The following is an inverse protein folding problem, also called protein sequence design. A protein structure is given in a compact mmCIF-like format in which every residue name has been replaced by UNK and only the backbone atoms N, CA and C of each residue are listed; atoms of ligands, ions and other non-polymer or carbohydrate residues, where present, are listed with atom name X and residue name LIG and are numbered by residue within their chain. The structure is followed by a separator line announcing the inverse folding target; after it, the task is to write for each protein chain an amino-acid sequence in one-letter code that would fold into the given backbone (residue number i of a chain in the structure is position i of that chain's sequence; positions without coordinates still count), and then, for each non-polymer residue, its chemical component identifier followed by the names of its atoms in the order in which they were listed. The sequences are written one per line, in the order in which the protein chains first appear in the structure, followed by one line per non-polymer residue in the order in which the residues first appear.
data_IF_174544886784
#
_entry.id   IF_174544886784
#
_cell.length_a   1.000
_cell.length_b   1.000
_cell.length_c   1.000
_cell.angle_alpha   90.00
_cell.angle_beta   90.00
_cell.angle_gamma   90.00
#
_symmetry.space_group_name_H-M   'P 1'
#
loop_
_entity.id
_entity.type
_entity.pdbx_description
1 polymer ?
#
# COMPACT_ATOMS: atom_id res chain seq x y z
N UNK A 1 -23.78 11.32 -1.06
CA UNK A 1 -24.22 12.72 -1.04
C UNK A 1 -23.26 13.63 -0.40
N UNK A 2 -22.13 13.04 0.45
CA UNK A 2 -21.08 14.41 0.75
C UNK A 2 -20.51 14.95 -0.09
N UNK A 3 -20.27 14.55 -1.24
CA UNK A 3 -19.14 15.32 -1.87
C UNK A 3 -19.41 16.39 -3.04
N UNK A 4 -21.11 16.87 -2.88
CA UNK A 4 -21.30 17.49 -3.67
C UNK A 4 -21.21 18.90 -2.63
N UNK A 5 -21.10 18.72 -1.64
CA UNK A 5 -20.68 20.11 -0.95
C UNK A 5 -19.18 21.06 -0.95
N UNK A 6 -17.84 20.42 -1.50
CA UNK A 6 -16.78 20.64 -1.25
C UNK A 6 -16.66 21.76 -2.40
N UNK A 7 -16.95 21.49 -3.48
CA UNK A 7 -17.09 22.25 -4.60
C UNK A 7 -17.29 23.76 -5.36
N UNK A 8 -18.33 24.40 -3.73
CA UNK A 8 -18.93 25.69 -4.35
C UNK A 8 -17.99 26.67 -3.41
N UNK A 9 -16.34 26.75 -2.87
CA UNK A 9 -16.10 27.80 -1.88
C UNK A 9 -15.03 28.50 -2.69
N UNK A 10 -14.01 28.17 -3.78
CA UNK A 10 -13.31 28.79 -4.48
C UNK A 10 -13.60 29.85 -5.42
N UNK A 11 -14.64 30.15 -5.73
CA UNK A 11 -14.75 31.56 -6.79
C UNK A 11 -15.08 32.80 -5.50
N UNK A 12 -14.71 33.59 -4.75
CA UNK A 12 -14.36 35.08 -4.27
C UNK A 12 -13.41 35.19 -3.46
N UNK A 13 -12.29 35.90 -4.57
CA UNK A 13 -11.49 37.05 -3.86
C UNK A 13 -10.68 37.47 -4.98
N UNK A 14 -10.59 38.39 -5.58
CA UNK A 14 -10.02 39.07 -6.28
C UNK A 14 -10.76 40.53 -5.85
N UNK A 15 -9.41 41.65 -5.10
CA UNK A 15 -8.99 43.08 -5.34
C UNK A 15 -8.77 43.60 -3.78
N UNK A 16 -8.26 44.61 -3.55
CA UNK A 16 -8.06 45.29 -2.83
C UNK A 16 -6.55 45.47 -2.19
N UNK A 17 -5.89 46.32 -2.55
CA UNK A 17 -4.72 47.24 -1.87
C UNK A 17 -4.42 47.06 -0.40
N UNK A 18 -2.87 47.37 -0.46
CA UNK A 18 -1.87 47.48 0.76
C UNK A 18 -2.44 48.45 1.74
N UNK A 19 -1.94 48.05 3.23
CA UNK A 19 -1.64 48.42 3.90
C UNK A 19 -0.79 47.97 5.34
N UNK A 20 0.53 48.12 5.29
CA UNK A 20 1.45 48.00 6.05
C UNK A 20 0.94 47.92 7.39
N UNK A 21 0.83 47.14 7.91
CA UNK A 21 0.84 47.24 9.95
C UNK A 21 1.80 45.98 10.44
N UNK A 22 2.64 46.00 11.08
CA UNK A 22 2.87 44.83 11.99
C UNK A 22 2.26 44.68 12.78
N UNK A 23 1.71 43.74 12.64
CA UNK A 23 0.81 43.01 13.99
C UNK A 23 1.47 41.70 14.11
N UNK A 24 1.27 41.27 15.86
CA UNK A 24 1.41 39.99 15.96
C UNK A 24 1.35 38.74 15.56
N UNK A 25 2.02 37.95 15.10
CA UNK A 25 1.88 36.81 14.88
C UNK A 25 0.67 35.66 15.81
N UNK A 26 -0.68 35.71 16.44
CA UNK A 26 -1.37 35.11 16.88
C UNK A 26 -1.05 33.76 15.88
N UNK A 27 -0.48 32.72 16.15
CA UNK A 27 -1.14 31.27 15.36
C UNK A 27 -2.13 30.83 15.42
N UNK A 28 -3.00 31.34 14.39
CA UNK A 28 -4.63 30.63 13.96
C UNK A 28 -4.33 29.23 13.83
N UNK A 29 -4.78 28.73 15.34
CA UNK A 29 -4.95 27.29 15.56
C UNK A 29 -5.71 26.48 14.75
N UNK A 30 -6.51 26.93 14.26
CA UNK A 30 -7.12 26.42 12.65
C UNK A 30 -6.74 26.61 11.41
N UNK A 31 -6.08 27.21 11.18
CA UNK A 31 -5.32 27.16 9.91
C UNK A 31 -3.98 25.83 9.79
N UNK A 32 -4.31 25.34 8.35
CA UNK A 32 -2.93 24.23 8.14
C UNK A 32 -1.52 24.97 8.05
N UNK A 33 -0.42 24.69 8.35
CA UNK A 33 0.66 24.98 8.22
C UNK A 33 0.93 25.11 7.02
N UNK A 34 0.41 24.33 6.40
CA UNK A 34 0.74 24.91 4.90
C UNK A 34 -0.14 24.11 3.92
N UNK A 35 -0.38 24.45 2.75
CA UNK A 35 -1.39 24.02 1.61
C UNK A 35 -1.11 22.52 1.32
N UNK A 36 -2.32 21.97 0.99
CA UNK A 36 -2.26 19.93 1.12
C UNK A 36 -2.48 19.71 2.82
N UNK A 37 -2.75 19.97 3.84
CA UNK A 37 -2.25 19.56 4.73
C UNK A 37 -4.55 19.43 5.32
N UNK A 38 -4.56 17.91 5.33
CA UNK A 38 -5.92 18.36 6.39
C UNK A 38 -5.60 18.10 8.01
N UNK A 39 -6.62 18.58 9.06
CA UNK A 39 -7.28 18.20 10.08
C UNK A 39 -7.70 17.00 10.59
N UNK A 40 -6.76 15.66 11.32
CA UNK A 40 -6.72 14.53 11.65
C UNK A 40 -7.66 15.00 12.96
N UNK A 41 -9.34 14.64 12.86
CA UNK A 41 -9.84 15.04 14.35
C UNK A 41 -9.38 13.81 14.83
N UNK A 42 -9.17 12.62 14.79
CA UNK A 42 -8.47 12.01 15.83
C UNK A 42 -7.17 12.06 16.45
N UNK A 43 -6.43 12.54 15.76
CA UNK A 43 -4.84 12.71 16.09
C UNK A 43 -4.78 14.09 16.63
N UNK A 44 -5.67 15.29 16.62
CA UNK A 44 -5.72 16.65 17.29
C UNK A 44 -4.70 17.21 16.79
N UNK A 45 -4.62 16.86 15.50
CA UNK A 45 -3.41 17.66 14.45
C UNK A 45 -3.51 18.16 13.14
N UNK A 46 -2.86 18.68 12.45
CA UNK A 46 -2.93 18.77 11.09
C UNK A 46 -1.59 18.15 10.45
N UNK A 47 -2.34 16.84 9.49
CA UNK A 47 -1.46 16.15 8.84
C UNK A 47 -1.49 16.46 7.38
N UNK A 48 -0.12 16.21 6.41
CA UNK A 48 -0.31 16.19 5.25
C UNK A 48 -1.85 15.29 4.11
N UNK A 49 -2.65 15.80 3.11
CA UNK A 49 -2.75 15.43 2.70
C UNK A 49 -2.48 13.72 2.13
N UNK A 50 -2.92 12.42 2.69
CA UNK A 50 -2.48 11.16 1.25
C UNK A 50 -2.24 11.96 0.37
N UNK A 51 -1.32 11.60 -0.94
CA UNK A 51 -0.72 11.76 -1.93
C UNK A 51 -1.87 11.20 -2.96
N UNK A 52 -2.31 11.72 -3.77
CA UNK A 52 -3.65 11.14 -4.32
C UNK A 52 -3.23 10.52 -5.95
N UNK A 53 -2.78 9.31 -5.43
CA UNK A 53 -1.39 7.74 -6.48
C UNK A 53 -3.28 8.25 -7.47
N UNK A 54 -2.75 8.65 -9.11
CA UNK A 54 -3.58 8.52 -10.04
C UNK A 54 -3.69 7.03 -10.00
N UNK A 55 -4.86 6.22 -10.75
CA UNK A 55 -5.39 4.89 -11.05
C UNK A 55 -4.08 4.67 -12.25
N UNK A 56 -3.75 3.37 -11.70
CA UNK A 56 -2.16 2.65 -12.55
C UNK A 56 -1.39 2.10 -11.44
N UNK A 57 -0.08 1.40 -12.62
CA UNK A 57 0.59 0.66 -11.94
C UNK A 57 1.80 2.00 -10.93
N UNK A 58 2.05 1.97 -9.89
CA UNK A 58 2.82 2.54 -8.80
C UNK A 58 4.06 2.06 -8.72
N UNK A 59 5.45 1.85 -9.49
CA UNK A 59 6.16 1.26 -9.34
C UNK A 59 7.35 1.50 -7.90
N UNK A 60 7.39 3.00 -8.11
CA UNK A 60 8.07 3.08 -7.04
C UNK A 60 7.43 2.84 -5.44
N UNK A 61 6.17 2.76 -5.09
CA UNK A 61 5.78 2.22 -4.11
C UNK A 61 5.72 0.55 -3.70
N UNK A 62 5.60 -0.66 -5.34
CA UNK A 62 6.17 -1.93 -5.57
C UNK A 62 7.89 -2.06 -5.08
N UNK A 63 8.56 -0.83 -4.78
CA UNK A 63 10.07 -1.37 -5.23
C UNK A 63 10.10 -0.92 -3.39
N UNK A 64 9.18 -0.05 -2.92
CA UNK A 64 9.43 0.11 -1.40
C UNK A 64 8.91 -1.00 -0.29
N UNK A 65 7.62 -1.53 -0.85
CA UNK A 65 7.70 -2.81 -0.59
C UNK A 65 8.16 -3.37 -0.34
N UNK A 66 8.58 -3.75 -1.60
CA UNK A 66 10.02 -5.01 -1.85
C UNK A 66 11.46 -4.47 -0.99
N UNK A 67 10.92 -3.35 -0.13
CA UNK A 67 12.57 -3.07 0.23
C UNK A 67 12.24 -3.33 1.96
N UNK A 68 11.04 -3.13 2.12
CA UNK A 68 11.09 -4.11 3.60
C UNK A 68 10.72 -5.22 3.93
N UNK A 69 10.03 -6.03 2.68
CA UNK A 69 9.92 -7.29 2.61
C UNK A 69 11.70 -8.15 2.81
N UNK A 70 13.06 -7.61 2.00
CA UNK A 70 14.13 -7.63 1.80
C UNK A 70 14.55 -7.07 2.91
N UNK A 71 14.53 -6.16 3.52
CA UNK A 71 15.10 -5.81 4.76
C UNK A 71 14.92 -6.84 6.06
N UNK A 72 13.39 -7.75 6.25
CA UNK A 72 13.09 -8.58 7.12
C UNK A 72 13.99 -9.67 6.99
N UNK A 73 13.83 -10.45 5.84
CA UNK A 73 14.31 -11.36 5.16
C UNK A 73 15.98 -11.09 5.76
N UNK A 74 16.54 -10.18 5.54
CA UNK A 74 18.04 -9.68 5.91
C UNK A 74 18.42 -10.32 7.25
N UNK A 75 17.39 -9.35 8.13
CA UNK A 75 17.30 -9.15 9.46
C UNK A 75 16.98 -10.16 10.32
N UNK A 76 16.42 -11.62 9.38
CA UNK A 76 16.23 -13.13 9.71
C UNK A 76 17.36 -13.63 9.47
N UNK A 77 18.78 -13.03 9.11
CA UNK A 77 19.77 -14.00 8.42
C UNK A 77 19.15 -14.74 7.30
N UNK A 78 18.23 -14.27 5.99
CA UNK A 78 17.64 -14.85 5.11
C UNK A 78 18.22 -13.95 4.28
N UNK A 79 18.58 -14.61 3.16
CA UNK A 79 19.47 -13.62 1.42
C UNK A 79 17.92 -13.03 1.38
N UNK A 80 18.16 -11.80 1.13
CA UNK A 80 17.75 -10.80 0.27
C UNK A 80 17.02 -11.45 -1.24
N UNK A 81 15.98 -11.34 -1.64
CA UNK A 81 15.44 -11.74 -2.49
C UNK A 81 16.33 -10.61 -3.85
N UNK A 82 16.34 -11.13 -5.08
CA UNK A 82 16.47 -10.55 -6.32
C UNK A 82 15.54 -10.02 -7.18
N UNK A 83 15.38 -8.68 -7.68
CA UNK A 83 14.41 -8.31 -7.89
C UNK A 83 14.12 -8.59 -9.67
N UNK A 84 13.08 -9.07 -10.00
CA UNK A 84 13.10 -9.95 -11.89
C UNK A 84 12.10 -9.46 -12.50
N UNK A 85 12.49 -8.96 -13.59
CA UNK A 85 11.53 -7.77 -14.61
C UNK A 85 10.16 -8.83 -14.72
N UNK A 86 10.37 -10.10 -15.32
CA UNK A 86 9.48 -10.79 -15.97
C UNK A 86 8.42 -11.33 -14.74
N UNK A 87 8.72 -11.45 -13.63
CA UNK A 87 8.21 -11.93 -12.13
C UNK A 87 7.50 -10.68 -11.84
N UNK A 88 8.00 -9.51 -11.87
CA UNK A 88 7.45 -7.85 -12.00
C UNK A 88 5.90 -7.96 -13.43
N UNK A 89 6.58 -8.32 -14.16
CA UNK A 89 5.21 -8.31 -15.55
C UNK A 89 4.00 -8.71 -15.05
N UNK A 90 4.77 -10.30 -14.87
CA UNK A 90 3.55 -10.90 -14.08
C UNK A 90 2.90 -11.34 -13.05
N UNK A 91 3.25 -9.94 -11.61
CA UNK A 91 2.87 -9.30 -10.15
C UNK A 91 1.73 -8.07 -10.79
N UNK A 92 1.93 -7.51 -11.86
CA UNK A 92 1.42 -6.43 -12.48
C UNK A 92 -0.31 -6.97 -13.38
N UNK A 93 0.14 -7.90 -14.24
CA UNK A 93 -1.28 -8.42 -14.51
C UNK A 93 -1.86 -9.25 -13.39
N UNK A 94 -1.13 -9.89 -12.13
CA UNK A 94 -2.27 -10.41 -10.73
C UNK A 94 -2.55 -9.10 -10.23
N UNK A 95 -1.78 -8.44 -9.92
CA UNK A 95 -2.70 -6.65 -9.69
C UNK A 95 -3.94 -6.16 -9.84
N UNK A 96 -3.57 -6.46 -11.28
CA UNK A 96 -4.88 -5.98 -11.87
C UNK A 96 -6.22 -6.79 -11.94
N UNK A 97 -5.93 -8.61 -12.48
CA UNK A 97 -6.81 -9.59 -11.55
C UNK A 97 -7.48 -9.69 -10.45
N UNK A 98 -6.89 -9.41 -9.64
CA UNK A 98 -6.89 -9.75 -8.13
C UNK A 98 -8.35 -8.04 -8.11
N UNK A 99 -8.40 -7.30 -8.64
CA UNK A 99 -9.71 -6.03 -8.41
C UNK A 99 -10.92 -6.92 -8.66
N UNK A 100 -11.57 -7.87 -9.64
CA UNK A 100 -12.37 -8.69 -9.67
C UNK A 100 -12.05 -10.17 -9.37
N UNK A 101 -11.54 -10.79 -8.73
CA UNK A 101 -11.36 -11.86 -8.42
C UNK A 101 -10.23 -11.64 -6.88
N UNK A 102 -10.47 -11.20 -6.16
CA UNK A 102 -8.99 -11.26 -5.01
C UNK A 102 -9.19 -12.38 -4.05
N UNK A 103 -8.32 -13.20 -5.05
CA UNK A 103 -7.95 -14.70 -4.58
C UNK A 103 -6.65 -15.02 -5.46
N UNK A 104 -6.08 -16.60 -4.91
CA UNK A 104 -4.71 -16.70 -5.92
C UNK A 104 -5.19 -17.58 -6.77
N UNK A 105 -5.89 -17.14 -7.38
CA UNK A 105 -7.03 -17.82 -9.02
C UNK A 105 -5.69 -17.35 -9.89
N UNK A 106 -4.95 -18.09 -10.54
CA UNK A 106 -3.96 -17.63 -11.49
C UNK A 106 -2.74 -17.06 -10.82
N UNK A 107 -2.45 -17.30 -9.82
CA UNK A 107 -1.04 -17.48 -9.47
C UNK A 107 0.25 -17.77 -10.25
N UNK A 108 0.34 -19.00 -11.02
CA UNK A 108 1.16 -19.37 -11.69
C UNK A 108 1.49 -20.39 -11.19
N UNK A 109 3.40 -20.12 -10.41
CA UNK A 109 4.05 -21.42 -10.10
C UNK A 109 5.01 -20.42 -9.23
N UNK A 110 4.48 -19.31 -8.98
CA UNK A 110 4.96 -18.32 -7.98
C UNK A 110 4.43 -18.81 -6.00
N UNK A 111 5.21 -18.46 -5.33
CA UNK A 111 4.53 -18.11 -3.44
C UNK A 111 4.48 -16.48 -4.05
N UNK A 112 2.75 -16.74 -3.86
CA UNK A 112 2.20 -15.26 -3.78
C UNK A 112 1.29 -14.49 -2.78
N UNK A 113 1.56 -13.24 -2.50
CA UNK A 113 1.06 -12.64 -1.49
C UNK A 113 0.13 -11.72 -1.75
N UNK A 114 -1.27 -11.22 -1.52
CA UNK A 114 -2.46 -10.06 -2.29
C UNK A 114 -1.94 -9.85 -1.10
N UNK A 115 -2.75 -8.24 -1.40
CA UNK A 115 -3.31 -7.08 -0.39
C UNK A 115 -3.84 -6.19 -1.21
N UNK A 116 -5.09 -5.08 -0.17
CA UNK A 116 -5.80 -4.55 -0.19
C UNK A 116 -5.65 -3.60 0.55
N UNK A 117 -5.56 -1.95 0.00
CA UNK A 117 -5.62 -0.87 0.99
C UNK A 117 -6.10 0.74 0.83
N UNK A 118 -7.28 0.95 1.19
CA UNK A 118 -7.33 2.21 0.93
C UNK A 118 -6.52 3.54 1.15
N UNK A 119 -4.94 3.28 2.22
CA UNK A 119 -4.60 4.06 2.89
C UNK A 119 -3.24 5.02 2.08
N UNK A 120 -2.88 3.97 0.31
CA UNK A 120 -2.04 4.57 -0.10
C UNK A 120 -0.84 4.28 0.56
N UNK A 121 -0.34 3.47 1.05
CA UNK A 121 1.15 3.86 1.73
C UNK A 121 1.73 1.87 1.79
N UNK A 122 2.64 1.95 1.34
CA UNK A 122 3.89 1.04 0.74
C UNK A 122 4.22 0.38 2.43
N UNK A 123 4.15 1.06 3.30
CA UNK A 123 4.55 0.53 4.66
C UNK A 123 3.36 0.01 5.39
N UNK A 124 2.06 0.03 5.10
CA UNK A 124 0.27 -0.48 5.24
C UNK A 124 0.20 -1.34 4.19
N UNK A 125 0.98 -1.80 3.28
CA UNK A 125 0.70 -3.18 2.51
C UNK A 125 1.52 -4.28 3.30
N UNK A 126 2.86 -3.70 3.22
CA UNK A 126 4.34 -4.46 4.10
C UNK A 126 3.35 -4.81 5.63
N UNK A 127 2.81 -4.29 6.44
CA UNK A 127 2.48 -4.50 7.77
C UNK A 127 1.05 -5.29 7.80
N UNK A 128 0.54 -5.34 6.35
CA UNK A 128 -0.84 -6.37 6.34
C UNK A 128 0.11 -7.79 6.38
N UNK A 129 0.78 -7.81 5.34
CA UNK A 129 2.04 -9.16 5.31
C UNK A 129 2.38 -9.35 6.51
N UNK A 130 3.50 -8.76 7.10
CA UNK A 130 3.96 -8.93 8.44
C UNK A 130 2.81 -9.61 9.46
N UNK A 131 1.89 -9.04 9.56
CA UNK A 131 0.91 -9.58 10.78
C UNK A 131 0.29 -10.34 10.53
N UNK A 132 0.60 -11.02 9.33
CA UNK A 132 -0.56 -12.33 9.13
C UNK A 132 0.36 -13.38 8.46
N UNK A 133 0.55 -14.45 9.49
CA UNK A 133 1.41 -15.31 9.80
C UNK A 133 1.37 -16.28 8.52
N UNK A 134 0.52 -16.16 7.90
CA UNK A 134 0.28 -16.78 6.33
C UNK A 134 1.64 -16.04 5.68
N UNK A 135 1.20 -14.97 5.55
CA UNK A 135 2.22 -13.97 4.39
C UNK A 135 3.16 -13.60 4.62
N UNK A 136 3.30 -13.51 5.95
CA UNK A 136 5.08 -13.42 6.55
C UNK A 136 5.64 -14.68 6.37
N UNK A 137 5.50 -16.03 6.59
CA UNK A 137 5.51 -17.09 6.35
C UNK A 137 6.39 -17.61 5.03
N UNK A 138 5.23 -17.23 3.68
CA UNK A 138 5.62 -16.76 2.47
C UNK A 138 6.45 -16.59 2.14
N UNK A 139 6.66 -15.24 2.61
CA UNK A 139 8.25 -14.16 2.22
C UNK A 139 9.32 -14.36 2.61
N UNK A 140 9.29 -15.43 3.90
CA UNK A 140 9.73 -15.56 4.81
C UNK A 140 10.76 -17.04 4.43
N UNK A 141 10.07 -17.41 3.28
CA UNK A 141 10.86 -19.11 3.10
C UNK A 141 12.83 -18.80 2.23
N UNK A 142 12.80 -19.68 3.09
CA UNK A 142 14.70 -19.74 2.84
C UNK A 142 14.55 -19.89 1.31
N UNK A 143 14.14 -20.87 0.96
CA UNK A 143 14.00 -21.55 -0.27
C UNK A 143 14.01 -20.19 -1.89
N UNK A 144 13.73 -19.05 -1.37
CA UNK A 144 13.03 -18.34 -2.06
C UNK A 144 14.34 -17.58 -2.31
N UNK A 145 14.96 -16.74 -4.53
CA UNK A 145 15.87 -16.27 -4.65
C UNK A 145 15.64 -15.12 -5.25
N UNK A 146 14.52 -14.78 -5.56
CA UNK A 146 14.38 -14.30 -6.92
C UNK A 146 13.10 -13.61 -6.62
N UNK A 147 12.23 -12.38 -7.04
CA UNK A 147 11.28 -12.65 -6.90
C UNK A 147 10.51 -10.78 -7.46
N UNK A 148 9.39 -10.47 -7.24
CA UNK A 148 9.09 -9.12 -7.47
C UNK A 148 7.63 -8.66 -6.97
N UNK A 149 7.69 -7.09 -6.83
CA UNK A 149 6.05 -6.90 -6.30
C UNK A 149 5.35 -5.99 -6.84
N UNK A 150 4.40 -5.88 -7.13
CA UNK A 150 3.14 -4.82 -8.23
C UNK A 150 2.39 -4.06 -7.40
N UNK A 151 2.15 -2.81 -7.40
CA UNK A 151 1.16 -2.25 -6.95
C UNK A 151 0.10 -1.89 -7.85
N UNK A 152 -0.88 -1.73 -8.02
CA UNK A 152 -1.88 -1.12 -9.23
C UNK A 152 -2.85 -0.50 -8.20
N UNK A 153 -2.74 1.01 -8.50
CA UNK A 153 -3.73 1.94 -7.71
C UNK A 153 -5.34 1.57 -8.91
N UNK A 154 -6.55 1.68 -8.08
CA UNK A 154 -7.61 1.32 -8.95
C UNK A 154 -8.68 2.17 -7.89
N UNK A 155 -9.30 3.05 -8.43
CA UNK A 155 -10.52 4.21 -7.87
C UNK A 155 -9.70 4.16 -6.16
N UNK A 156 -8.60 4.88 -5.71
CA UNK A 156 -8.07 4.88 -4.63
C UNK A 156 -7.90 4.04 -3.79
N UNK A 157 -7.97 2.59 -4.64
CA UNK A 157 -7.55 1.31 -3.49
C UNK A 157 -6.42 0.90 -4.40
N UNK A 158 -5.36 0.81 -3.39
CA UNK A 158 -4.21 -0.30 -3.76
C UNK A 158 -4.22 -2.06 -3.77
N UNK A 159 -4.37 -2.17 -4.87
CA UNK A 159 -4.21 -3.69 -5.38
C UNK A 159 -2.71 -4.05 -5.61
N UNK A 160 -2.38 -4.67 -4.19
CA UNK A 160 -0.75 -5.20 -3.89
C UNK A 160 -0.35 -6.60 -4.50
N UNK A 161 0.54 -7.29 -5.06
CA UNK A 161 0.89 -8.73 -5.44
C UNK A 161 2.14 -8.39 -5.23
N UNK A 162 2.73 -9.71 -4.05
CA UNK A 162 4.38 -10.01 -4.60
C UNK A 162 4.55 -11.41 -4.91
N UNK A 163 5.36 -11.99 -5.98
CA UNK A 163 5.61 -12.96 -6.04
C UNK A 163 6.72 -13.64 -6.19
N UNK A 164 7.08 -14.82 -5.32
CA UNK A 164 8.69 -15.24 -4.96
C UNK A 164 9.02 -16.46 -5.51
N UNK A 165 9.93 -16.73 -6.00
CA UNK A 165 10.60 -18.01 -7.04
C UNK A 165 11.56 -18.83 -6.07
N UNK A 166 11.59 -19.77 -6.23
CA UNK A 166 12.62 -21.19 -5.51
C UNK A 166 13.89 -20.76 -6.84
N UNK A 167 14.92 -21.64 -6.13
CA UNK A 167 16.00 -21.74 -6.89
C UNK A 167 15.72 -22.75 -8.37
N UNK A 168 15.00 -23.39 -7.87
CA UNK A 168 14.73 -24.32 -8.81
C UNK A 168 13.17 -24.59 -9.79
N UNK A 169 12.79 -23.11 -9.35
CA UNK A 169 11.44 -23.05 -10.40
C UNK A 169 10.56 -23.24 -9.80
N UNK A 170 10.73 -24.20 -8.79
CA UNK A 170 9.39 -25.07 -8.14
C UNK A 170 8.25 -24.59 -7.37
N UNK A 171 7.35 -23.78 -7.42
CA UNK A 171 6.35 -23.65 -6.38
C UNK A 171 4.77 -23.70 -7.03
N UNK A 172 3.94 -24.11 -6.15
CA UNK A 172 2.94 -23.84 -6.08
C UNK A 172 1.88 -23.16 -5.39
N UNK A 173 1.25 -22.10 -5.58
CA UNK A 173 0.69 -21.33 -5.15
C UNK A 173 -0.22 -22.28 -3.98
N UNK A 174 -0.55 -23.39 -4.14
CA UNK A 174 -1.31 -24.12 -3.26
C UNK A 174 -0.39 -24.26 -1.62
N UNK A 175 0.42 -23.28 -1.10
CA UNK A 175 1.02 -23.05 0.26
C UNK A 175 -0.65 -22.68 1.31
N UNK A 176 -1.36 -22.12 0.68
CA UNK A 176 -2.70 -21.71 2.25
C UNK A 176 -4.04 -22.65 1.45
N UNK A 177 -3.80 -23.76 2.54
CA UNK A 177 -4.79 -24.44 2.64
C UNK A 177 -6.28 -23.14 3.21
N UNK A 178 -7.47 -23.81 3.43
CA UNK A 178 -8.70 -22.89 3.73
C UNK A 178 -8.92 -22.38 5.59
N UNK A 179 -7.96 -23.56 5.75
CA UNK A 179 -7.51 -22.80 7.39
C UNK A 179 -6.63 -21.94 7.61
N UNK A 180 -5.91 -21.22 6.84
CA UNK A 180 -5.22 -20.07 6.77
C UNK A 180 -5.70 -19.10 5.91
N UNK A 181 -6.68 -19.09 5.11
CA UNK A 181 -7.71 -18.15 4.97
C UNK A 181 -8.90 -17.92 5.52
N UNK A 182 -8.97 -18.97 6.64
CA UNK A 182 -10.39 -18.37 7.76
C UNK A 182 -9.40 -17.49 8.78
N UNK A 183 -8.49 -17.65 9.08
CA UNK A 183 -7.59 -17.00 10.10
C UNK A 183 -6.98 -15.89 10.21
N UNK A 184 -6.57 -15.70 8.58
CA UNK A 184 -6.72 -14.48 7.87
C UNK A 184 -7.82 -13.42 7.98
N UNK A 185 -9.13 -14.36 6.95
CA UNK A 185 -10.13 -13.14 7.39
C UNK A 185 -11.21 -12.67 9.32
N UNK A 186 -10.45 -13.54 10.07
CA UNK A 186 -10.83 -13.41 10.80
C UNK A 186 -9.68 -12.58 11.70
N UNK A 187 -8.72 -12.32 11.30
CA UNK A 187 -7.63 -11.43 11.71
C UNK A 187 -8.38 -9.72 11.19
N UNK A 188 -8.63 -9.64 9.78
CA UNK A 188 -9.09 -8.57 8.94
C UNK A 188 -10.41 -8.07 9.52
N UNK A 189 -10.74 -9.13 9.99
CA UNK A 189 -12.61 -8.62 10.62
C UNK A 189 -12.53 -8.69 12.35
N UNK A 190 -11.25 -8.88 13.11
CA UNK A 190 -11.24 -8.36 14.58
C UNK A 190 -10.38 -7.13 14.29
N UNK A 191 -9.79 -6.25 13.61
CA UNK A 191 -8.66 -5.14 13.68
C UNK A 191 -9.49 -4.33 12.83
N UNK A 192 -10.17 -3.05 13.58
CA UNK A 192 -10.74 -1.92 12.73
C UNK A 192 -9.18 -0.99 11.87
N UNK A 193 -9.04 -1.40 10.64
CA UNK A 193 -8.07 -0.61 9.96
C UNK A 193 -8.14 1.03 9.34
#
# INVERSE_FOLDING_TARGET
MLQKQLLKQSDKNKSGKKKNTTVADTTDSNKPPHDGMIYDVNAGTWIDMPEVHSDGFDRSAAEEVWSYVNAERTAAGLNALTWDEDIYNFACRRAQAIISDFSHNGCGNYGENIALNSAGSAYRIHMQWFYSTGHHNNYMLSSYVKGACAIYVYQGVWYAVEESENSDGTLSCNAYGPEAEAALNEYIDSHDW
#
